data_IF_088533371547
#
_entry.id   IF_088533371547
#
_cell.length_a   1.000
_cell.length_b   1.000
_cell.length_c   1.000
_cell.angle_alpha   90.00
_cell.angle_beta   90.00
_cell.angle_gamma   90.00
#
_symmetry.space_group_name_H-M   'P 1'
#
loop_
_entity.id
_entity.type
_entity.pdbx_description
1 polymer ?
#
# COMPACT_ATOMS: atom_id res chain seq x y z
N UNK A 1 -6.09 10.73 -5.83
CA UNK A 1 -4.33 12.12 -5.31
C UNK A 1 -4.72 12.00 -3.69
N UNK A 2 -3.65 11.34 -3.09
CA UNK A 2 -4.07 11.44 -1.51
C UNK A 2 -3.18 13.07 -1.03
N UNK A 3 -2.07 13.23 -1.74
CA UNK A 3 -1.29 14.11 -1.26
C UNK A 3 -0.45 15.17 -2.48
N UNK A 4 -0.32 16.14 -2.09
CA UNK A 4 -0.23 17.48 -2.88
C UNK A 4 0.97 18.47 -2.19
N UNK A 5 2.11 18.82 -2.73
CA UNK A 5 2.40 20.02 -2.18
C UNK A 5 3.65 20.29 -3.07
N UNK A 6 4.55 21.77 -2.77
CA UNK A 6 5.64 21.79 -3.59
C UNK A 6 6.80 21.25 -2.82
N UNK A 7 7.82 20.63 -4.02
CA UNK A 7 8.67 19.49 -3.43
C UNK A 7 10.06 20.71 -3.87
N UNK A 8 11.33 20.93 -3.20
CA UNK A 8 12.02 21.69 -3.73
C UNK A 8 12.95 21.64 -4.98
N UNK A 9 13.08 20.47 -5.53
CA UNK A 9 13.41 20.33 -6.93
C UNK A 9 12.49 19.69 -8.08
N UNK A 10 11.34 19.10 -7.55
CA UNK A 10 10.46 18.81 -8.37
C UNK A 10 9.41 19.80 -9.25
N UNK A 11 9.54 20.81 -8.15
CA UNK A 11 7.98 21.56 -8.12
C UNK A 11 7.12 21.08 -7.61
N UNK A 12 5.78 20.97 -7.98
CA UNK A 12 4.31 20.69 -7.69
C UNK A 12 4.43 19.31 -7.83
N UNK A 13 4.23 18.42 -6.86
CA UNK A 13 4.08 16.84 -6.68
C UNK A 13 3.10 16.26 -6.14
N UNK A 14 2.31 15.79 -6.89
CA UNK A 14 1.08 14.48 -6.30
C UNK A 14 1.80 13.06 -5.79
N UNK A 15 1.49 13.31 -4.80
CA UNK A 15 1.44 11.65 -4.61
C UNK A 15 0.41 10.94 -4.21
N UNK A 16 0.29 9.71 -4.87
CA UNK A 16 -1.01 8.68 -4.88
C UNK A 16 -0.27 7.55 -4.07
N UNK A 17 -0.87 6.93 -2.72
CA UNK A 17 -0.69 6.11 -1.93
C UNK A 17 -1.30 4.66 -2.52
N UNK A 18 -0.45 3.74 -2.53
CA UNK A 18 -1.40 2.38 -3.02
C UNK A 18 -0.58 1.49 -1.66
N UNK A 19 -1.28 0.72 -1.08
CA UNK A 19 -0.74 -0.44 -0.54
C UNK A 19 -1.31 -1.44 -1.58
N UNK A 20 -0.95 -2.70 -1.68
CA UNK A 20 -0.46 -3.83 -2.75
C UNK A 20 -0.05 -4.64 -1.91
N UNK A 21 -1.18 -6.10 -2.53
CA UNK A 21 -0.78 -7.85 -1.49
C UNK A 21 -0.63 -8.71 -2.54
N UNK A 22 0.57 -9.47 -2.46
CA UNK A 22 0.87 -10.34 -3.41
C UNK A 22 -0.18 -11.45 -3.31
N UNK A 23 -1.34 -11.69 -2.65
CA UNK A 23 -2.69 -12.53 -2.68
C UNK A 23 -3.48 -11.77 -2.43
N UNK A 24 -4.35 -11.46 -3.97
CA UNK A 24 -5.74 -11.03 -3.55
C UNK A 24 -6.85 -11.80 -4.56
N UNK A 25 -7.60 -12.25 -4.15
CA UNK A 25 -9.01 -13.26 -4.55
C UNK A 25 -9.31 -13.22 -6.06
N UNK A 26 -8.55 -11.74 -6.63
CA UNK A 26 -8.90 -11.83 -8.05
C UNK A 26 -7.61 -11.89 -9.05
N UNK A 27 -6.44 -12.52 -8.20
CA UNK A 27 -5.45 -13.05 -9.23
C UNK A 27 -5.14 -14.09 -9.71
N UNK A 28 -5.57 -14.39 -10.86
CA UNK A 28 -5.08 -15.92 -11.58
C UNK A 28 -3.94 -16.30 -10.50
N UNK A 29 -4.13 -17.82 -9.80
CA UNK A 29 -2.64 -18.91 -10.14
C UNK A 29 -1.26 -18.59 -10.62
N UNK A 30 -1.64 -17.82 -11.72
CA UNK A 30 -0.41 -17.57 -12.66
C UNK A 30 0.37 -16.44 -12.05
N UNK A 31 -0.28 -15.42 -12.15
CA UNK A 31 0.04 -14.11 -11.60
C UNK A 31 0.65 -14.60 -10.87
N UNK A 32 0.40 -14.91 -9.80
CA UNK A 32 0.79 -14.82 -7.97
C UNK A 32 1.96 -15.90 -8.15
N UNK A 33 2.11 -16.57 -8.88
CA UNK A 33 3.50 -17.60 -9.75
C UNK A 33 4.79 -16.62 -9.99
N UNK A 34 4.21 -15.50 -11.18
CA UNK A 34 5.24 -15.26 -11.76
C UNK A 34 5.50 -13.82 -10.84
N UNK A 35 4.36 -13.32 -10.18
CA UNK A 35 4.73 -11.78 -9.39
C UNK A 35 5.70 -12.65 -7.96
N UNK A 36 5.26 -13.93 -7.38
CA UNK A 36 6.12 -14.40 -6.56
C UNK A 36 7.67 -14.66 -6.44
N UNK A 37 8.09 -15.07 -7.80
CA UNK A 37 9.15 -15.66 -8.33
C UNK A 37 9.88 -13.79 -8.35
N UNK A 38 9.35 -12.66 -8.73
CA UNK A 38 10.02 -11.47 -8.93
C UNK A 38 10.07 -10.58 -7.71
N UNK A 39 11.18 -10.31 -7.43
CA UNK A 39 11.57 -9.47 -6.56
C UNK A 39 11.07 -8.00 -6.57
N UNK A 40 10.00 -7.80 -5.54
CA UNK A 40 9.13 -6.42 -5.55
C UNK A 40 8.05 -6.20 -6.85
N UNK A 41 7.58 -7.98 -7.41
CA UNK A 41 6.57 -8.00 -8.41
C UNK A 41 5.46 -7.25 -7.79
N UNK A 42 5.01 -6.88 -7.18
CA UNK A 42 3.87 -6.86 -6.20
C UNK A 42 3.58 -5.04 -6.50
N UNK A 43 4.86 -4.36 -6.24
CA UNK A 43 4.90 -3.04 -6.52
C UNK A 43 5.04 -2.52 -7.03
N UNK A 44 5.68 -3.11 -8.53
CA UNK A 44 5.87 -2.69 -9.79
C UNK A 44 5.00 -2.85 -10.21
N UNK A 45 3.74 -4.08 -10.39
CA UNK A 45 2.59 -4.04 -10.97
C UNK A 45 1.73 -2.67 -10.10
N UNK A 46 1.51 -2.27 -9.00
CA UNK A 46 1.03 -1.27 -8.47
C UNK A 46 1.56 0.04 -9.23
N UNK A 47 2.79 0.54 -9.10
CA UNK A 47 3.39 1.19 -9.67
C UNK A 47 2.77 1.80 -11.19
N UNK A 48 2.71 0.43 -12.54
CA UNK A 48 2.40 0.63 -13.72
C UNK A 48 0.85 0.73 -13.60
N UNK A 49 0.29 0.04 -12.74
CA UNK A 49 -1.19 0.73 -12.93
C UNK A 49 -1.84 2.32 -12.46
N UNK A 50 -0.52 2.51 -11.32
CA UNK A 50 -1.21 4.20 -11.31
C UNK A 50 -0.33 5.16 -12.43
N UNK A 51 0.79 4.65 -13.22
CA UNK A 51 0.98 5.10 -14.55
C UNK A 51 -0.02 5.29 -15.59
N UNK A 52 -0.68 3.93 -15.64
CA UNK A 52 -1.56 3.84 -16.67
C UNK A 52 -3.28 4.55 -16.06
N UNK A 53 -3.30 5.35 -15.01
CA UNK A 53 -4.47 5.70 -14.37
C UNK A 53 -4.33 7.33 -14.64
N UNK A 54 -2.80 7.83 -13.94
CA UNK A 54 -2.09 9.02 -14.59
C UNK A 54 -1.25 9.37 -15.25
N UNK A 55 -1.17 9.25 -16.32
CA UNK A 55 -0.38 9.27 -17.21
C UNK A 55 0.46 10.80 -17.00
N UNK A 56 1.59 10.60 -17.32
CA UNK A 56 2.47 12.23 -17.45
C UNK A 56 1.94 13.29 -18.44
N UNK A 57 1.30 12.98 -19.20
CA UNK A 57 1.12 13.67 -20.38
C UNK A 57 0.05 14.33 -20.44
N UNK A 58 -0.72 14.17 -19.35
CA UNK A 58 -2.17 14.60 -18.84
C UNK A 58 -2.23 15.82 -17.62
N UNK A 59 -1.05 15.61 -16.92
CA UNK A 59 -0.30 16.71 -15.35
C UNK A 59 1.21 17.24 -16.06
N UNK A 60 0.90 18.17 -16.95
CA UNK A 60 2.53 18.44 -17.25
C UNK A 60 3.11 19.50 -16.87
N UNK A 61 2.24 20.13 -15.56
CA UNK A 61 2.49 20.90 -14.40
C UNK A 61 2.83 20.45 -13.33
N UNK A 62 2.71 18.70 -13.08
CA UNK A 62 3.01 18.18 -11.70
C UNK A 62 3.71 16.76 -11.82
N UNK A 63 4.65 16.67 -11.28
CA UNK A 63 5.14 15.38 -11.00
C UNK A 63 4.10 14.41 -10.36
N UNK A 64 3.58 13.28 -10.73
CA UNK A 64 2.78 12.09 -10.31
C UNK A 64 3.98 11.11 -9.59
N UNK A 65 4.19 11.12 -8.13
CA UNK A 65 4.55 10.03 -7.42
C UNK A 65 3.64 8.74 -6.74
N UNK A 66 3.59 7.52 -7.60
CA UNK A 66 3.05 6.60 -7.42
C UNK A 66 3.58 5.81 -5.68
N UNK A 67 3.31 6.17 -4.58
CA UNK A 67 4.24 5.51 -3.74
C UNK A 67 2.86 4.40 -2.93
N UNK A 68 3.78 3.49 -3.38
CA UNK A 68 3.47 1.96 -3.83
C UNK A 68 4.14 1.23 -2.33
N UNK A 69 3.31 0.45 -1.69
CA UNK A 69 3.70 -0.50 -0.69
C UNK A 69 3.27 -1.70 -0.47
N UNK A 70 4.15 -2.66 -0.62
CA UNK A 70 3.54 -4.20 -0.40
C UNK A 70 2.87 -4.10 0.79
N UNK A 71 1.89 -5.30 0.85
CA UNK A 71 1.06 -5.49 2.43
C UNK A 71 2.32 -5.79 3.67
N UNK A 72 2.75 -6.29 3.07
CA UNK A 72 4.03 -6.41 3.63
C UNK A 72 5.16 -5.34 3.96
N UNK A 73 4.70 -4.28 4.09
CA UNK A 73 5.89 -2.93 4.28
C UNK A 73 6.86 -2.55 3.20
N UNK A 74 7.11 -3.63 2.31
CA UNK A 74 8.22 -3.51 0.87
C UNK A 74 7.45 -2.10 0.36
N UNK A 75 8.43 -0.98 0.38
CA UNK A 75 7.89 0.08 -0.45
C UNK A 75 8.40 -0.21 -2.24
N UNK A 76 7.92 0.37 -3.20
CA UNK A 76 8.78 0.08 -4.18
C UNK A 76 9.75 1.37 -4.53
N UNK A 77 10.68 0.89 -5.96
CA UNK A 77 11.67 1.59 -5.95
C UNK A 77 11.49 2.88 -5.68
N UNK A 78 10.44 3.47 -6.45
CA UNK A 78 9.88 4.90 -6.54
C UNK A 78 9.30 5.40 -5.93
N UNK A 79 8.55 4.55 -4.75
CA UNK A 79 8.41 4.87 -2.96
C UNK A 79 9.64 5.68 -2.69
N UNK A 80 10.73 4.33 -2.35
CA UNK A 80 12.09 4.93 -2.13
C UNK A 80 12.79 5.62 -2.54
N UNK A 81 12.93 6.31 -3.79
CA UNK A 81 13.40 7.24 -4.35
C UNK A 81 12.85 8.71 -4.25
N UNK A 82 11.58 8.68 -4.06
CA UNK A 82 11.04 10.03 -3.50
C UNK A 82 10.99 9.86 -1.80
N UNK A 83 11.15 8.92 -0.88
CA UNK A 83 11.50 9.66 0.48
C UNK A 83 12.85 9.46 0.30
N UNK A 84 13.96 9.16 -0.41
CA UNK A 84 15.32 9.67 -0.27
C UNK A 84 15.18 11.16 -1.09
N UNK A 85 14.53 11.60 -1.69
CA UNK A 85 14.22 13.05 -2.26
C UNK A 85 14.22 14.21 -1.33
N UNK A 86 13.06 13.51 -0.17
CA UNK A 86 12.91 14.29 0.85
C UNK A 86 13.82 14.45 1.89
N UNK A 87 14.77 13.59 2.25
CA UNK A 87 15.85 13.10 3.29
C UNK A 87 17.13 14.13 2.84
N UNK A 88 17.53 14.29 4.33
CA UNK A 88 18.56 15.09 4.10
C UNK A 88 19.82 15.16 2.95
N UNK A 89 20.84 16.05 2.34
CA UNK A 89 22.09 15.30 1.80
C UNK A 89 23.11 14.91 2.56
N UNK A 90 23.02 14.95 3.66
CA UNK A 90 24.24 14.43 4.91
C UNK A 90 23.82 12.93 4.58
N UNK A 91 24.85 11.93 4.59
CA UNK A 91 24.43 10.40 4.78
C UNK A 91 24.38 9.85 6.03
N UNK A 92 24.74 10.18 6.79
CA UNK A 92 24.67 10.05 8.07
C UNK A 92 23.38 10.03 8.91
N UNK A 93 22.55 11.63 8.78
CA UNK A 93 20.70 11.85 8.46
C UNK A 93 19.68 11.37 7.53
N UNK A 94 20.47 11.26 6.70
CA UNK A 94 19.69 10.45 5.46
C UNK A 94 18.90 9.32 5.93
N UNK A 95 20.31 8.44 6.64
CA UNK A 95 20.21 7.34 6.77
C UNK A 95 19.21 6.73 8.56
N UNK A 96 19.12 7.74 9.22
CA UNK A 96 18.63 8.01 10.34
C UNK A 96 16.90 8.19 9.81
N UNK A 97 16.87 9.09 9.02
CA UNK A 97 15.12 9.23 8.58
C UNK A 97 14.97 8.94 7.72
N UNK A 98 15.71 8.12 7.01
CA UNK A 98 14.71 6.80 6.27
C UNK A 98 14.32 5.88 6.95
N UNK A 99 15.50 5.39 8.08
CA UNK A 99 15.29 4.40 8.57
C UNK A 99 14.09 4.75 10.04
N UNK A 100 13.50 5.93 10.13
CA UNK A 100 12.84 6.41 11.08
C UNK A 100 11.50 6.12 10.30
N UNK A 101 11.58 7.13 8.89
CA UNK A 101 10.17 6.42 7.98
C UNK A 101 9.73 5.59 7.94
N UNK A 102 10.89 4.23 7.71
CA UNK A 102 10.61 3.00 7.27
C UNK A 102 9.99 2.28 8.33
N UNK A 103 10.63 2.46 9.84
CA UNK A 103 10.13 1.84 10.68
C UNK A 103 8.30 2.68 11.14
N UNK A 104 8.33 3.87 10.67
CA UNK A 104 6.86 4.40 11.33
C UNK A 104 5.53 3.46 10.15
N UNK A 105 6.11 3.84 8.68
CA UNK A 105 5.58 2.97 7.79
C UNK A 105 5.18 1.48 7.88
N UNK A 106 6.11 0.66 8.45
CA UNK A 106 5.77 -0.47 8.48
C UNK A 106 4.73 -1.11 9.97
N UNK A 107 4.79 -0.10 10.95
CA UNK A 107 4.29 -0.32 11.87
C UNK A 107 2.30 0.48 11.58
N UNK A 108 2.31 1.10 10.90
CA UNK A 108 1.39 1.92 10.74
C UNK A 108 0.70 0.69 9.75
N UNK A 109 1.15 -0.04 9.29
CA UNK A 109 0.54 -1.16 8.09
C UNK A 109 0.35 -2.02 8.77
N UNK A 110 1.24 -2.86 9.91
CA UNK A 110 0.87 -3.80 10.83
C UNK A 110 -0.27 -3.24 11.39
N UNK A 111 -0.59 -2.15 11.90
CA UNK A 111 -1.85 -2.18 12.80
C UNK A 111 -2.91 -2.04 12.00
N UNK A 112 -2.82 -1.48 11.10
CA UNK A 112 -4.30 -1.65 10.17
C UNK A 112 -4.36 -2.55 9.91
N UNK A 113 -3.75 -3.89 9.07
CA UNK A 113 -3.53 -5.14 8.92
C UNK A 113 -4.65 -5.84 10.33
N UNK A 114 -4.12 -5.88 11.37
CA UNK A 114 -4.44 -6.15 12.27
C UNK A 114 -6.12 -5.76 12.91
N UNK A 115 -6.19 -4.34 12.57
CA UNK A 115 -7.43 -4.39 13.04
C UNK A 115 -8.37 -4.55 11.52
N UNK A 116 -8.14 -5.18 10.48
CA UNK A 116 -9.18 -5.53 9.43
C UNK A 116 -9.08 -7.17 9.89
N UNK A 117 -8.18 -7.81 10.60
CA UNK A 117 -8.67 -8.96 11.21
C UNK A 117 -9.21 -9.01 12.34
N UNK A 118 -9.29 -7.98 13.09
CA UNK A 118 -10.01 -8.16 14.23
C UNK A 118 -11.28 -7.90 13.25
N UNK A 119 -11.68 -7.02 12.21
CA UNK A 119 -13.10 -6.58 12.48
C UNK A 119 -13.40 -7.70 11.60
N UNK A 120 -12.72 -8.74 10.77
CA UNK A 120 -13.00 -9.79 9.53
C UNK A 120 -14.03 -10.36 10.64
N UNK A 121 -12.96 -10.89 11.78
CA UNK A 121 -13.53 -12.15 12.88
C UNK A 121 -14.94 -11.61 13.56
N UNK A 122 -14.55 -10.56 13.63
CA UNK A 122 -15.71 -9.72 14.85
C UNK A 122 -17.02 -9.98 14.03
N UNK A 123 -17.11 -10.28 12.71
CA UNK A 123 -18.08 -10.10 11.80
C UNK A 123 -18.99 -11.79 11.22
N UNK A 124 -17.63 -12.65 11.42
CA UNK A 124 -17.88 -14.13 11.58
C UNK A 124 -18.37 -14.71 12.72
N UNK A 125 -17.96 -13.79 13.88
CA UNK A 125 -18.57 -14.19 15.36
C UNK A 125 -19.95 -13.87 15.07
N UNK A 126 -20.39 -12.60 14.67
CA UNK A 126 -22.13 -11.98 14.93
C UNK A 126 -22.59 -12.79 13.58
N UNK A 127 -22.30 -12.98 12.55
CA UNK A 127 -22.89 -14.32 11.16
C UNK A 127 -23.42 -15.49 12.45
N UNK A 128 -21.92 -16.10 13.23
CA UNK A 128 -22.51 -17.46 13.72
C UNK A 128 -23.61 -17.64 15.10
N UNK A 129 -24.11 -16.39 15.03
CA UNK A 129 -24.41 -16.30 16.39
C UNK A 129 -26.36 -16.29 15.78
N UNK A 130 -26.15 -15.24 14.53
CA UNK A 130 -27.76 -15.53 13.94
C UNK A 130 -28.16 -16.00 13.19
N UNK A 131 -27.07 -17.24 13.04
CA UNK A 131 -27.23 -18.58 12.49
C UNK A 131 -27.99 -19.61 13.26
N UNK A 132 -27.33 -19.18 14.34
CA UNK A 132 -27.73 -20.37 15.70
C UNK A 132 -29.01 -19.65 16.35
N UNK A 133 -29.27 -18.77 16.37
CA UNK A 133 -30.66 -17.85 16.82
C UNK A 133 -31.72 -18.77 15.84
N UNK A 134 -31.59 -18.31 14.76
CA UNK A 134 -32.63 -18.74 13.47
C UNK A 134 -32.95 -20.30 13.86
N UNK A 135 -32.06 -21.70 14.13
CA UNK A 135 -32.31 -23.01 14.10
C UNK A 135 -33.21 -23.24 15.33
N UNK A 136 -33.24 -22.46 16.26
CA UNK A 136 -33.83 -22.46 17.51
C UNK A 136 -35.15 -21.91 17.52
N UNK A 137 -35.70 -21.08 16.70
CA UNK A 137 -37.15 -20.86 16.31
C UNK A 137 -37.36 -21.78 15.35
N UNK A 138 -37.58 -22.71 15.03
CA UNK A 138 -37.84 -23.70 14.15
C UNK A 138 -37.64 -24.91 14.42
N UNK A 139 -37.59 -24.88 15.71
CA UNK A 139 -37.70 -26.51 16.92
C UNK A 139 -39.29 -26.15 17.63
N UNK A 140 -39.45 -25.03 17.72
CA UNK A 140 -40.67 -24.90 18.97
C UNK A 140 -42.30 -24.79 18.18
#
# INVERSE_FOLDING_TARGET
MDLGFTHPTLGLVYVDVHVVSATTDQMRAEWVRDHASTDGGPGIRGVNAKRLKYPPEKHPRATLVPFVVEALGRPSEEALDFLRSLAPANLSERAIVLRKAYYELSTLLALRQAELLLSAEGGVLKAGDDARGRERDLSA
#
